data_IF_991131123645
#
_entry.id   IF_991131123645
#
_cell.length_a   1.000
_cell.length_b   1.000
_cell.length_c   1.000
_cell.angle_alpha   90.00
_cell.angle_beta   90.00
_cell.angle_gamma   90.00
#
_symmetry.space_group_name_H-M   'P 1'
#
loop_
_entity.id
_entity.type
_entity.pdbx_description
1 polymer ?
#
# COMPACT_ATOMS: atom_id res chain seq x y z
N UNK A 1 -20.29 17.38 14.18
CA UNK A 1 -20.04 17.31 15.37
C UNK A 1 -18.25 18.37 15.20
N UNK A 2 -17.82 18.22 14.31
CA UNK A 2 -16.56 19.37 14.11
C UNK A 2 -16.76 20.34 13.77
N UNK A 3 -17.63 20.57 12.55
CA UNK A 3 -17.94 21.72 11.59
C UNK A 3 -16.85 21.66 10.47
N UNK A 4 -16.49 20.35 10.44
CA UNK A 4 -15.05 20.10 9.46
C UNK A 4 -15.80 19.33 8.35
N UNK A 5 -15.69 19.52 6.74
CA UNK A 5 -16.51 19.20 5.66
C UNK A 5 -15.90 17.62 6.06
N UNK A 6 -16.93 16.92 5.82
CA UNK A 6 -16.98 15.42 6.43
C UNK A 6 -16.22 14.67 5.10
N UNK A 7 -16.41 15.30 3.81
CA UNK A 7 -15.60 14.71 2.78
C UNK A 7 -14.27 14.97 2.53
N UNK A 8 -13.93 16.39 2.95
CA UNK A 8 -12.26 16.60 3.55
C UNK A 8 -11.79 16.00 4.36
N UNK A 9 -12.53 15.37 5.86
CA UNK A 9 -11.74 14.42 6.60
C UNK A 9 -11.89 13.18 6.49
N UNK A 10 -13.12 12.51 5.46
CA UNK A 10 -12.66 11.44 5.12
C UNK A 10 -11.68 11.08 4.09
N UNK A 11 -11.47 11.90 3.17
CA UNK A 11 -10.20 11.91 2.33
C UNK A 11 -9.41 12.39 2.96
N UNK A 12 -8.80 13.00 4.04
CA UNK A 12 -7.41 12.53 4.41
C UNK A 12 -6.93 11.42 5.32
N UNK A 13 -8.51 10.86 6.16
CA UNK A 13 -8.11 9.70 6.92
C UNK A 13 -7.66 8.79 5.45
N UNK A 14 -8.78 8.36 3.97
CA UNK A 14 -7.82 7.62 3.09
C UNK A 14 -6.56 7.73 2.76
N UNK A 15 -6.10 9.14 2.61
CA UNK A 15 -4.87 9.92 2.32
C UNK A 15 -3.89 8.99 3.54
N UNK A 16 -4.09 9.61 4.61
CA UNK A 16 -2.88 8.67 5.61
C UNK A 16 -3.11 7.62 5.72
N UNK A 17 -4.10 6.43 5.30
CA UNK A 17 -3.88 4.95 5.32
C UNK A 17 -3.39 4.45 4.67
N UNK A 18 -3.53 5.11 3.43
CA UNK A 18 -2.41 4.66 1.82
C UNK A 18 -1.02 5.34 1.91
N UNK A 19 -0.67 6.35 2.49
CA UNK A 19 0.41 7.10 3.02
C UNK A 19 1.26 5.96 3.92
N UNK A 20 0.45 5.41 4.48
CA UNK A 20 0.86 4.38 5.96
C UNK A 20 1.53 3.10 5.33
N UNK A 21 0.36 2.72 4.21
CA UNK A 21 0.29 1.62 3.94
C UNK A 21 1.68 1.62 2.79
N UNK A 22 1.94 2.18 2.19
CA UNK A 22 2.76 2.68 1.06
C UNK A 22 4.27 2.86 1.81
N UNK A 23 4.23 3.39 3.35
CA UNK A 23 5.63 3.48 4.11
C UNK A 23 5.72 2.33 5.33
N UNK A 24 4.98 1.43 4.83
CA UNK A 24 5.02 0.09 5.94
C UNK A 24 5.82 -0.53 5.03
N UNK A 25 6.71 -1.12 6.28
CA UNK A 25 7.76 -2.04 6.40
C UNK A 25 6.97 -3.63 6.81
N UNK A 26 5.84 -3.55 6.87
CA UNK A 26 5.12 -4.74 7.65
C UNK A 26 3.54 -5.13 7.14
N UNK A 27 3.50 -4.23 6.34
CA UNK A 27 2.51 -4.21 5.07
C UNK A 27 2.41 -5.76 4.26
N UNK A 28 1.40 -6.42 4.33
CA UNK A 28 1.47 -7.27 3.08
C UNK A 28 1.58 -6.61 1.88
N UNK A 29 1.00 -5.39 1.34
CA UNK A 29 1.61 -5.15 0.08
C UNK A 29 2.82 -5.15 -0.21
N UNK A 30 3.48 -4.30 0.89
CA UNK A 30 5.09 -3.77 0.80
C UNK A 30 5.44 -5.20 0.77
N UNK A 31 5.33 -6.49 1.73
CA UNK A 31 6.12 -7.42 1.85
C UNK A 31 5.83 -8.17 0.25
N UNK A 32 4.91 -8.48 -0.04
CA UNK A 32 4.01 -9.09 -1.73
C UNK A 32 4.79 -8.67 -2.63
N UNK A 33 4.99 -7.12 -2.89
CA UNK A 33 5.77 -6.32 -3.90
C UNK A 33 7.55 -6.91 -3.96
N UNK A 34 7.47 -6.59 -2.17
CA UNK A 34 9.59 -6.93 -1.95
C UNK A 34 9.48 -8.25 -2.94
N UNK A 35 9.39 -9.19 -2.66
CA UNK A 35 9.20 -10.75 -2.80
C UNK A 35 9.28 -10.95 -4.02
N UNK A 36 7.79 -10.84 -5.03
CA UNK A 36 7.72 -10.57 -5.90
C UNK A 36 9.01 -10.34 -7.11
N UNK A 37 8.99 -8.57 -6.79
CA UNK A 37 10.46 -8.26 -7.37
C UNK A 37 12.07 -8.78 -6.79
N UNK A 38 12.05 -9.36 -5.70
CA UNK A 38 13.51 -10.40 -5.39
C UNK A 38 13.94 -9.06 -4.88
N UNK A 39 13.27 -7.96 -3.67
CA UNK A 39 14.48 -7.15 -3.52
C UNK A 39 13.50 -6.91 -2.00
N UNK A 40 14.48 -6.80 -1.30
CA UNK A 40 14.29 -6.59 0.61
C UNK A 40 13.24 -5.06 0.49
N UNK A 41 12.05 -5.67 1.46
CA UNK A 41 11.46 -4.46 2.15
C UNK A 41 11.87 -3.19 2.46
N UNK A 42 13.46 -3.08 3.19
CA UNK A 42 13.89 -2.10 3.16
C UNK A 42 14.67 -1.13 2.14
N UNK A 43 14.34 -1.86 1.31
CA UNK A 43 15.38 -1.57 -0.35
C UNK A 43 13.98 -0.41 -0.85
N UNK A 44 12.44 -1.07 -1.07
CA UNK A 44 11.41 -0.78 -1.45
C UNK A 44 10.91 0.27 -0.61
N UNK A 45 10.82 0.28 0.97
CA UNK A 45 10.75 1.32 1.74
C UNK A 45 11.28 2.90 1.37
N UNK A 46 12.84 2.01 1.19
CA UNK A 46 13.34 3.48 0.59
C UNK A 46 13.60 4.24 -0.62
N UNK A 47 13.40 3.43 -1.61
CA UNK A 47 12.41 4.16 -2.73
C UNK A 47 11.12 4.72 -3.27
N UNK A 48 10.24 4.11 -2.13
CA UNK A 48 8.87 4.77 -1.61
C UNK A 48 9.07 5.83 -1.07
N UNK A 49 9.94 6.35 -0.12
CA UNK A 49 10.06 7.03 0.50
C UNK A 49 10.74 8.62 -0.22
N UNK A 50 11.27 8.51 -1.05
CA UNK A 50 11.40 9.37 -2.18
C UNK A 50 10.24 10.13 -3.30
N UNK A 51 9.38 9.43 -3.38
CA UNK A 51 8.41 9.28 -4.16
C UNK A 51 6.71 9.89 -2.80
N UNK A 52 6.71 8.98 -1.71
CA UNK A 52 5.65 9.79 -1.07
C UNK A 52 5.84 10.41 -0.10
N UNK A 53 7.31 10.84 0.18
CA UNK A 53 7.17 12.35 0.96
C UNK A 53 7.01 13.59 0.45
N UNK A 54 7.30 13.76 -0.89
CA UNK A 54 7.13 15.14 -1.43
C UNK A 54 5.35 14.86 -1.81
N UNK A 55 4.65 13.53 -2.03
CA UNK A 55 3.36 13.78 -2.59
C UNK A 55 2.33 13.81 -0.86
N UNK A 56 3.34 13.55 0.64
CA UNK A 56 2.56 13.94 1.29
C UNK A 56 2.53 15.17 1.84
N UNK A 57 4.04 15.71 1.58
CA UNK A 57 3.66 17.48 1.67
C UNK A 57 3.17 18.28 1.02
N UNK A 58 2.57 17.70 -0.35
CA UNK A 58 1.74 18.61 -1.35
C UNK A 58 0.28 18.17 -0.31
N UNK A 59 -0.36 17.27 0.14
CA UNK A 59 -1.37 16.96 0.63
C UNK A 59 -1.61 17.55 1.83
N UNK A 60 -0.86 17.77 2.67
CA UNK A 60 -0.67 18.61 3.81
C UNK A 60 -0.52 20.11 3.53
N UNK A 61 -0.11 20.46 2.93
CA UNK A 61 -0.12 22.10 2.37
C UNK A 61 -1.52 22.13 1.67
N UNK A 62 -2.21 21.34 0.77
CA UNK A 62 -3.56 21.41 -0.01
C UNK A 62 -4.48 21.59 1.41
N UNK A 63 -4.28 20.50 2.51
CA UNK A 63 -5.49 20.21 3.83
C UNK A 63 -5.51 21.72 4.75
N UNK A 64 -3.56 21.75 4.67
CA UNK A 64 -3.65 23.27 5.68
C UNK A 64 -4.29 24.84 5.12
N UNK A 65 -4.55 24.43 3.55
CA UNK A 65 -5.15 25.88 3.23
C UNK A 65 -6.83 25.39 2.77
N UNK A 66 -7.39 24.38 2.62
CA UNK A 66 -8.60 24.07 2.79
C UNK A 66 -9.40 23.77 3.66
N UNK A 67 -8.59 23.27 4.74
CA UNK A 67 -9.37 22.92 5.89
C UNK A 67 -9.61 24.16 7.43
N UNK A 68 -10.68 23.87 7.70
CA UNK A 68 -10.99 25.03 8.79
C UNK A 68 -11.19 24.83 10.32
N UNK A 69 -10.35 25.41 10.85
CA UNK A 69 -9.87 25.14 12.37
C UNK A 69 -11.65 25.21 12.94
N UNK A 70 -11.33 23.97 13.37
CA UNK A 70 -13.22 23.59 14.47
C UNK A 70 -12.42 24.01 15.59
N UNK A 71 -13.29 24.48 16.65
CA UNK A 71 -12.92 24.42 18.28
C UNK A 71 -12.81 23.24 18.79
N UNK A 72 -11.88 22.88 19.43
CA UNK A 72 -11.78 21.19 19.58
C UNK A 72 -12.60 20.89 20.61
N UNK A 73 -13.69 20.28 20.64
CA UNK A 73 -13.76 19.26 21.75
C UNK A 73 -13.18 18.88 22.67
N UNK A 74 -13.22 19.13 23.77
CA UNK A 74 -12.57 18.71 24.91
C UNK A 74 -12.96 17.04 25.02
N UNK A 75 -12.25 16.15 23.77
CA UNK A 75 -12.33 14.83 23.87
C UNK A 75 -11.73 14.26 25.60
N UNK A 76 -12.83 13.27 26.26
CA UNK A 76 -12.30 12.60 27.23
C UNK A 76 -10.35 12.40 27.24
N UNK A 77 -10.17 12.57 28.13
CA UNK A 77 -8.43 12.37 28.47
C UNK A 77 -8.32 10.79 28.37
N UNK A 78 -8.36 10.57 27.22
CA UNK A 78 -7.67 8.86 27.07
C UNK A 78 -6.48 8.73 27.62
N UNK A 79 -6.70 7.50 28.24
CA UNK A 79 -5.06 7.61 28.95
C UNK A 79 -3.96 7.66 27.74
N UNK A 80 -2.70 8.38 28.08
CA UNK A 80 -1.75 8.20 26.98
C UNK A 80 -1.01 6.69 27.01
N UNK A 81 -1.33 6.17 27.84
CA UNK A 81 -0.58 4.65 28.23
C UNK A 81 -0.92 3.84 27.24
N UNK A 82 -2.23 3.93 26.75
CA UNK A 82 -2.91 2.67 25.66
C UNK A 82 -2.13 2.55 24.10
N UNK A 83 -1.48 3.86 23.85
CA UNK A 83 -0.75 3.43 22.69
C UNK A 83 0.32 2.53 22.79
N UNK A 84 1.21 2.65 24.02
CA UNK A 84 2.84 1.66 24.33
C UNK A 84 2.66 0.44 23.65
N UNK A 85 1.19 -0.46 23.11
CA UNK A 85 1.48 -1.76 22.43
C UNK A 85 1.91 -1.44 20.85
N UNK A 86 1.39 -0.84 20.98
CA UNK A 86 1.40 -0.07 19.22
C UNK A 86 2.64 0.21 18.89
N UNK A 87 3.21 1.14 19.67
CA UNK A 87 4.44 2.44 19.78
C UNK A 87 5.27 0.67 19.67
N UNK A 88 5.50 -0.09 20.53
CA UNK A 88 6.41 -1.11 20.44
C UNK A 88 6.54 -2.12 19.47
N UNK A 89 5.34 -1.90 18.72
CA UNK A 89 5.27 -3.06 17.45
C UNK A 89 6.17 -2.09 16.44
N UNK A 90 5.61 -0.97 16.22
CA UNK A 90 6.12 0.11 15.48
C UNK A 90 8.08 0.00 15.61
N UNK A 91 8.48 0.27 16.72
CA UNK A 91 9.66 0.61 17.07
C UNK A 91 10.90 -1.46 16.65
N UNK A 92 9.81 -2.11 17.05
CA UNK A 92 10.29 -3.42 16.87
C UNK A 92 10.89 -3.66 15.48
N UNK A 93 9.51 -3.51 14.24
CA UNK A 93 9.32 -3.47 12.98
C UNK A 93 10.65 -2.66 12.66
N UNK A 94 10.81 -1.26 13.04
CA UNK A 94 11.84 -0.24 12.19
C UNK A 94 13.79 -1.20 13.02
N UNK A 95 13.38 -1.97 13.66
CA UNK A 95 14.48 -2.39 14.15
C UNK A 95 15.12 -3.85 13.56
N UNK A 96 13.88 -4.24 12.93
CA UNK A 96 14.39 -5.07 11.48
C UNK A 96 13.85 -6.48 12.09
N UNK A 97 12.81 -6.37 13.69
CA UNK A 97 12.66 -7.86 13.86
C UNK A 97 11.39 -8.73 12.81
N UNK A 98 11.69 -9.83 12.69
CA UNK A 98 10.12 -10.59 11.83
C UNK A 98 9.15 -10.25 12.02
N UNK A 99 8.22 -9.82 11.24
CA UNK A 99 7.00 -9.15 11.50
C UNK A 99 5.62 -10.42 12.01
N UNK A 100 6.58 -11.55 11.79
CA UNK A 100 5.60 -12.45 12.29
C UNK A 100 6.10 -12.27 14.50
N UNK A 101 7.03 -12.72 14.72
CA UNK A 101 7.58 -12.55 15.84
C UNK A 101 7.29 -10.58 16.34
N UNK A 102 7.42 -9.90 15.53
CA UNK A 102 6.80 -8.52 15.85
C UNK A 102 5.00 -8.30 16.31
N UNK A 103 4.33 -8.68 15.73
CA UNK A 103 2.93 -8.98 16.01
C UNK A 103 2.45 -10.17 16.85
N UNK A 104 3.32 -11.00 17.06
CA UNK A 104 3.08 -11.79 18.28
C UNK A 104 3.44 -11.55 19.76
N UNK A 105 4.54 -10.62 19.98
CA UNK A 105 4.77 -9.81 20.66
C UNK A 105 4.17 -8.62 21.29
N UNK A 106 3.04 -7.83 20.73
CA UNK A 106 2.34 -6.98 20.14
C UNK A 106 1.23 -7.61 20.99
N UNK A 107 0.88 -8.59 20.24
CA UNK A 107 -0.80 -9.18 20.72
C UNK A 107 -0.27 -9.42 22.55
N UNK A 108 0.41 -10.11 22.50
CA UNK A 108 0.99 -10.64 24.24
C UNK A 108 1.09 -9.10 25.11
N UNK A 109 1.52 -8.33 24.35
CA UNK A 109 1.60 -6.96 25.36
C UNK A 109 0.16 -5.92 25.52
N UNK A 110 -0.67 -6.54 24.10
CA UNK A 110 -1.86 -5.81 24.21
C UNK A 110 -3.03 -6.24 25.50
N UNK A 111 -2.85 -7.89 25.24
CA UNK A 111 -3.33 -8.55 26.39
C UNK A 111 -2.97 -8.47 27.51
N UNK A 112 -1.85 -8.33 27.69
CA UNK A 112 -1.50 -7.73 29.29
C UNK A 112 -1.95 -6.21 29.63
N UNK A 113 -2.01 -5.27 28.64
CA UNK A 113 -2.30 -3.95 28.81
C UNK A 113 -3.64 -3.84 29.30
N UNK A 114 -4.59 -4.85 28.22
CA UNK A 114 -5.70 -5.21 28.76
C UNK A 114 -6.43 -5.42 29.82
N UNK A 115 -5.41 -6.68 30.24
CA UNK A 115 -5.36 -7.11 31.68
C UNK A 115 -5.87 -6.45 33.08
N UNK A 116 -4.67 -5.28 32.61
CA UNK A 116 -4.04 -4.29 33.52
C UNK A 116 -5.13 -2.98 33.77
N UNK A 117 -5.59 -2.39 32.96
CA UNK A 117 -6.21 -1.52 32.74
C UNK A 117 -7.64 -1.39 32.64
N UNK A 118 -8.07 -2.45 31.94
CA UNK A 118 -10.02 -2.55 32.21
C UNK A 118 -10.26 -3.58 32.72
N UNK A 119 -11.50 -2.83 33.34
CA UNK A 119 -11.91 -3.77 34.21
C UNK A 119 -12.82 -4.49 33.60
N UNK A 120 -12.62 -6.12 34.27
CA UNK A 120 -13.30 -7.63 33.69
C UNK A 120 -12.36 -7.85 32.16
N UNK A 121 -11.50 -7.60 31.76
CA UNK A 121 -10.73 -8.09 31.10
C UNK A 121 -9.77 -9.45 30.90
N UNK A 122 -10.09 -10.54 30.97
CA UNK A 122 -9.98 -11.52 31.35
C UNK A 122 -8.94 -12.33 30.10
N UNK A 123 -9.10 -13.35 30.16
CA UNK A 123 -8.48 -14.62 29.30
C UNK A 123 -9.26 -14.91 28.71
N UNK A 124 -10.77 -15.08 28.99
CA UNK A 124 -11.78 -15.50 28.28
C UNK A 124 -12.16 -14.24 27.15
N UNK A 125 -11.83 -12.68 27.62
CA UNK A 125 -12.34 -11.56 26.61
C UNK A 125 -10.68 -11.82 25.57
N UNK A 126 -10.07 -11.85 26.17
CA UNK A 126 -8.78 -11.80 25.20
C UNK A 126 -9.05 -13.09 24.32
N UNK A 127 -9.28 -14.01 24.61
CA UNK A 127 -9.37 -15.12 23.18
C UNK A 127 -10.40 -14.94 22.64
N UNK A 128 -11.36 -14.30 23.11
CA UNK A 128 -12.94 -14.06 22.44
C UNK A 128 -12.37 -12.67 20.97
N UNK A 129 -11.65 -11.85 21.49
CA UNK A 129 -11.01 -10.56 20.35
C UNK A 129 -9.88 -11.04 19.60
N UNK A 130 -9.44 -12.43 20.13
CA UNK A 130 -8.57 -12.82 19.09
C UNK A 130 -9.07 -13.71 18.00
N UNK A 131 -10.65 -14.42 18.67
CA UNK A 131 -11.43 -15.08 18.02
C UNK A 131 -12.09 -13.99 16.84
N UNK A 132 -12.22 -13.10 17.08
CA UNK A 132 -13.10 -12.30 16.62
C UNK A 132 -11.97 -11.51 15.33
N UNK A 133 -10.48 -10.89 15.54
CA UNK A 133 -9.93 -10.84 14.88
C UNK A 133 -9.86 -11.76 13.44
N UNK A 134 -9.43 -13.47 14.29
CA UNK A 134 -9.56 -14.30 12.96
C UNK A 134 -10.58 -13.98 11.90
N UNK A 135 -12.16 -14.21 13.06
CA UNK A 135 -13.12 -14.32 11.68
C UNK A 135 -13.73 -12.97 10.88
N UNK A 136 -12.95 -11.44 11.41
CA UNK A 136 -12.62 -10.64 10.38
C UNK A 136 -12.31 -10.94 9.19
N UNK A 137 -11.06 -11.18 9.05
CA UNK A 137 -9.92 -11.65 7.94
C UNK A 137 -10.37 -13.23 7.04
N UNK A 138 -11.39 -13.75 7.96
CA UNK A 138 -11.27 -15.39 7.31
C UNK A 138 -12.15 -14.90 5.60
N UNK A 139 -13.16 -13.70 5.54
CA UNK A 139 -13.71 -13.36 4.06
C UNK A 139 -12.11 -13.10 3.40
N UNK A 140 -11.93 -12.14 3.61
CA UNK A 140 -10.21 -11.42 2.70
C UNK A 140 -9.55 -12.66 2.72
N UNK A 141 -9.39 -13.49 3.19
CA UNK A 141 -8.38 -14.77 3.35
C UNK A 141 -8.85 -15.63 2.19
N UNK A 142 -10.48 -16.29 2.34
CA UNK A 142 -10.94 -16.98 1.09
C UNK A 142 -10.40 -16.47 0.11
N UNK A 143 -11.28 -15.02 -0.02
CA UNK A 143 -11.22 -13.97 -1.34
C UNK A 143 -9.69 -14.51 -2.08
N UNK A 144 -8.78 -13.92 -1.01
CA UNK A 144 -7.16 -13.99 -1.91
C UNK A 144 -6.72 -15.39 -2.27
N UNK A 145 -7.40 -16.72 -1.48
CA UNK A 145 -6.99 -17.72 -1.68
C UNK A 145 -7.23 -17.96 -3.04
N UNK A 146 -9.17 -17.78 -3.48
CA UNK A 146 -9.85 -18.30 -4.76
C UNK A 146 -9.08 -17.20 -5.84
N UNK A 147 -9.20 -16.03 -5.66
CA UNK A 147 -8.40 -14.94 -6.67
C UNK A 147 -6.69 -15.64 -7.11
N UNK A 148 -6.08 -15.95 -5.95
CA UNK A 148 -4.80 -16.32 -5.78
C UNK A 148 -4.65 -17.77 -6.88
N UNK A 149 -5.58 -19.10 -6.69
CA UNK A 149 -6.10 -19.58 -7.49
C UNK A 149 -6.34 -19.49 -9.21
N UNK A 150 -7.47 -18.54 -9.41
CA UNK A 150 -7.30 -18.34 -10.89
C UNK A 150 -6.11 -17.42 -11.52
N UNK A 151 -5.07 -16.57 -10.11
CA UNK A 151 -4.10 -16.37 -10.68
C UNK A 151 -3.02 -17.25 -11.46
N UNK A 152 -3.03 -18.89 -10.59
CA UNK A 152 -2.55 -19.75 -11.31
C UNK A 152 -2.96 -19.90 -12.31
N UNK A 153 -4.32 -20.46 -12.38
CA UNK A 153 -4.45 -21.15 -13.55
C UNK A 153 -4.53 -19.87 -14.95
N UNK A 154 -4.39 -18.42 -14.76
CA UNK A 154 -3.96 -17.81 -15.99
C UNK A 154 -3.04 -17.83 -15.80
N UNK A 155 -1.90 -18.44 -15.30
CA UNK A 155 -0.38 -18.15 -15.16
C UNK A 155 -0.25 -19.49 -15.97
N UNK A 156 -1.21 -20.76 -15.82
CA UNK A 156 -0.97 -21.96 -16.55
C UNK A 156 -1.27 -21.74 -17.69
N UNK A 157 -2.45 -21.26 -18.18
CA UNK A 157 -2.92 -21.24 -19.46
C UNK A 157 -2.49 -20.29 -20.04
N UNK A 158 -1.27 -19.50 -20.35
CA UNK A 158 -0.55 -18.59 -21.12
C UNK A 158 -0.77 -17.24 -20.91
N UNK A 159 -2.21 -16.98 -20.09
CA UNK A 159 -2.53 -15.53 -20.10
C UNK A 159 -1.53 -14.20 -19.64
N UNK A 160 -0.80 -14.99 -18.82
CA UNK A 160 0.59 -13.81 -18.48
C UNK A 160 1.78 -13.65 -19.75
N UNK A 161 1.67 -14.74 -20.88
CA UNK A 161 2.41 -14.82 -21.84
C UNK A 161 1.82 -13.59 -22.32
N UNK A 162 0.63 -13.95 -22.77
CA UNK A 162 -0.59 -13.30 -23.68
C UNK A 162 -0.37 -11.49 -23.18
N UNK A 163 -0.85 -10.94 -21.73
CA UNK A 163 -0.87 -9.90 -21.63
C UNK A 163 0.85 -9.16 -21.95
N UNK A 164 1.75 -10.27 -21.34
CA UNK A 164 3.27 -9.62 -21.52
C UNK A 164 3.18 -9.07 -23.33
N UNK A 165 3.55 -10.13 -24.17
CA UNK A 165 3.13 -10.17 -25.58
C UNK A 165 1.84 -8.95 -25.86
N UNK A 166 0.93 -8.57 -25.49
CA UNK A 166 0.07 -7.37 -25.96
C UNK A 166 0.52 -6.13 -25.26
N UNK A 167 1.05 -6.08 -23.89
CA UNK A 167 2.32 -4.82 -23.32
C UNK A 167 3.63 -4.50 -24.15
N UNK A 168 4.04 -5.46 -24.60
CA UNK A 168 5.15 -5.55 -25.63
C UNK A 168 5.32 -5.54 -27.31
N UNK A 169 3.72 -5.64 -27.53
CA UNK A 169 3.51 -5.29 -28.66
C UNK A 169 3.13 -3.65 -28.57
N UNK A 170 2.50 -2.73 -27.96
CA UNK A 170 2.09 -1.44 -27.20
C UNK A 170 3.53 -0.68 -27.16
N UNK A 171 4.80 -1.37 -26.80
CA UNK A 171 5.91 -1.01 -26.52
C UNK A 171 6.92 -1.24 -27.41
N UNK A 172 6.57 -1.14 -28.55
CA UNK A 172 7.19 -1.69 -29.99
C UNK A 172 7.82 -0.62 -30.31
N UNK A 173 9.12 -0.37 -30.65
CA UNK A 173 9.92 1.03 -30.63
C UNK A 173 10.91 1.55 -29.35
N UNK A 174 10.58 1.63 -28.37
CA UNK A 174 11.31 1.75 -26.97
C UNK A 174 11.77 0.94 -26.24
N UNK A 175 13.10 0.59 -26.22
CA UNK A 175 14.06 -0.39 -25.38
C UNK A 175 14.11 -0.01 -23.39
N UNK A 176 13.89 1.29 -23.46
CA UNK A 176 14.44 2.21 -22.48
C UNK A 176 13.81 1.72 -20.87
N UNK A 177 14.61 2.34 -20.03
CA UNK A 177 14.05 1.90 -18.47
C UNK A 177 12.81 2.70 -18.31
N UNK A 178 12.54 3.48 -18.57
CA UNK A 178 11.22 4.48 -18.67
C UNK A 178 9.38 3.36 -19.09
N UNK A 179 10.32 3.01 -20.25
CA UNK A 179 8.60 1.92 -20.84
C UNK A 179 8.40 1.43 -20.01
N UNK A 180 9.68 0.65 -19.26
CA UNK A 180 9.31 -1.08 -18.24
C UNK A 180 8.64 -0.23 -16.81
N UNK A 181 9.11 0.76 -17.08
CA UNK A 181 8.88 1.66 -15.41
C UNK A 181 6.86 1.80 -15.97
N UNK A 182 6.50 2.16 -16.97
CA UNK A 182 5.03 2.15 -17.54
C UNK A 182 4.65 1.08 -17.71
N UNK A 183 5.30 -0.16 -18.08
CA UNK A 183 4.34 -0.76 -18.49
C UNK A 183 4.08 -1.72 -16.91
N UNK A 184 5.25 -1.93 -15.79
CA UNK A 184 4.90 -1.72 -14.71
C UNK A 184 3.08 -1.38 -13.94
N UNK A 185 3.45 0.62 -14.20
CA UNK A 185 2.61 1.02 -13.46
C UNK A 185 1.41 0.27 -14.04
N UNK A 186 0.85 0.67 -15.51
CA UNK A 186 -0.46 0.27 -15.99
C UNK A 186 -0.91 -1.36 -16.14
N UNK A 187 0.57 -2.28 -16.00
CA UNK A 187 -0.35 -3.60 -15.53
C UNK A 187 -0.84 -3.65 -14.02
N UNK A 188 -0.04 -3.13 -13.10
CA UNK A 188 -0.29 -3.08 -11.55
C UNK A 188 -1.73 -2.20 -11.37
N UNK A 189 -2.08 -1.26 -12.24
CA UNK A 189 -3.29 -0.46 -12.12
C UNK A 189 -4.88 -0.73 -12.76
N UNK A 190 -4.39 -1.96 -13.94
CA UNK A 190 -5.39 -2.58 -14.81
C UNK A 190 -5.53 -3.94 -14.06
N UNK A 191 -4.86 -4.66 -13.53
CA UNK A 191 -4.87 -5.56 -12.37
C UNK A 191 -6.00 -5.31 -11.16
N UNK A 192 -5.06 -3.73 -10.79
CA UNK A 192 -6.13 -3.62 -9.48
C UNK A 192 -6.95 -3.24 -9.49
N UNK A 193 -7.62 -2.66 -10.91
CA UNK A 193 -8.99 -2.22 -11.10
C UNK A 193 -10.23 -3.09 -11.36
N UNK A 194 -9.42 -4.61 -12.23
CA UNK A 194 -10.32 -5.83 -11.68
C UNK A 194 -10.11 -6.22 -10.77
N UNK A 195 -9.61 -6.41 -9.85
CA UNK A 195 -9.35 -7.28 -8.82
C UNK A 195 -10.15 -6.89 -7.29
N UNK A 196 -9.54 -5.42 -7.38
CA UNK A 196 -9.79 -4.16 -6.19
C UNK A 196 -9.62 -5.05 -5.27
N UNK A 197 -8.39 -5.30 -5.18
CA UNK A 197 -7.94 -6.04 -3.88
C UNK A 197 -6.56 -6.02 -4.21
N UNK A 198 -5.79 -5.05 -3.29
CA UNK A 198 -4.18 -4.68 -3.51
C UNK A 198 -2.93 -6.21 -3.42
N UNK A 199 -3.38 -6.86 -2.37
CA UNK A 199 -2.21 -7.65 -2.63
C UNK A 199 -2.63 -8.88 -3.22
N UNK A 200 -3.64 -9.08 -3.67
CA UNK A 200 -4.18 -10.05 -4.63
C UNK A 200 -3.82 -9.55 -6.22
N UNK A 201 -3.84 -8.09 -6.58
CA UNK A 201 -3.38 -7.51 -7.73
C UNK A 201 -1.18 -7.68 -8.10
N UNK A 202 -0.86 -7.26 -6.73
CA UNK A 202 0.28 -7.52 -6.58
C UNK A 202 1.03 -9.05 -6.90
N UNK A 203 0.64 -10.05 -6.27
CA UNK A 203 0.74 -11.29 -6.80
C UNK A 203 0.30 -12.19 -8.24
N UNK A 204 -0.75 -11.32 -8.87
CA UNK A 204 -1.18 -12.09 -10.10
C UNK A 204 -0.26 -11.13 -10.81
N UNK A 205 0.25 -9.96 -10.48
CA UNK A 205 1.16 -9.00 -11.85
C UNK A 205 2.43 -9.29 -11.50
N UNK A 206 2.87 -9.42 -10.10
CA UNK A 206 4.40 -9.49 -9.80
C UNK A 206 5.49 -10.42 -10.72
N UNK A 207 4.49 -11.53 -11.11
CA UNK A 207 5.82 -12.22 -11.86
C UNK A 207 5.81 -11.55 -13.32
N UNK A 208 4.94 -11.28 -13.66
CA UNK A 208 4.93 -10.50 -15.33
C UNK A 208 5.72 -9.14 -14.95
N UNK A 209 5.38 -8.32 -13.89
CA UNK A 209 6.49 -6.87 -13.72
C UNK A 209 7.79 -7.25 -13.39
N UNK A 210 8.10 -8.22 -12.81
CA UNK A 210 9.39 -9.13 -12.73
C UNK A 210 9.54 -9.28 -13.89
N UNK A 211 9.56 -9.89 -15.19
CA UNK A 211 10.11 -10.34 -16.63
C UNK A 211 10.14 -8.84 -17.35
N UNK A 212 9.38 -7.93 -17.28
CA UNK A 212 9.10 -6.42 -17.76
C UNK A 212 10.30 -5.89 -16.95
N UNK A 213 10.73 -6.07 -15.51
CA UNK A 213 12.10 -5.18 -14.56
C UNK A 213 13.06 -5.69 -15.59
N UNK A 214 13.42 -6.93 -16.03
CA UNK A 214 14.67 -7.40 -16.17
C UNK A 214 14.93 -7.22 -17.44
N UNK A 215 13.34 -7.19 -18.38
CA UNK A 215 13.99 -6.75 -19.86
C UNK A 215 14.63 -5.64 -20.40
N UNK A 216 13.58 -4.43 -19.08
CA UNK A 216 14.32 -3.04 -19.51
C UNK A 216 15.11 -2.52 -18.32
N UNK A 217 15.83 -3.39 -17.80
CA UNK A 217 16.82 -2.85 -16.61
C UNK A 217 16.12 -2.12 -15.64
N UNK A 218 14.90 -2.03 -15.00
CA UNK A 218 14.45 -1.49 -14.17
C UNK A 218 14.80 -2.03 -12.85
N UNK A 219 15.88 -1.38 -11.70
CA UNK A 219 16.01 -1.77 -10.64
C UNK A 219 15.14 -2.82 -10.01
N UNK A 220 15.26 -3.72 -9.21
CA UNK A 220 13.85 -4.81 -8.48
C UNK A 220 13.31 -3.74 -7.62
N UNK A 221 14.15 -3.06 -6.56
CA UNK A 221 13.21 -2.09 -6.01
C UNK A 221 12.37 -0.89 -6.35
N UNK A 222 12.90 -0.86 -7.71
CA UNK A 222 12.01 0.67 -8.55
C UNK A 222 10.59 -0.03 -9.04
N UNK A 223 10.96 -1.30 -9.24
CA UNK A 223 9.80 -2.35 -9.42
C UNK A 223 8.97 -2.73 -8.97
N UNK A 224 9.15 -2.85 -7.93
CA UNK A 224 8.36 -3.12 -6.49
C UNK A 224 7.91 -1.81 -5.87
N UNK A 225 8.56 -0.67 -5.97
CA UNK A 225 7.92 0.35 -5.43
C UNK A 225 6.55 0.74 -6.34
N UNK A 226 6.97 0.71 -8.09
CA UNK A 226 5.84 1.10 -8.95
C UNK A 226 4.88 0.46 -8.57
N UNK A 227 4.76 -0.79 -9.00
CA UNK A 227 3.85 -2.01 -8.08
C UNK A 227 2.43 -1.66 -7.26
N UNK A 228 3.73 -1.45 -6.35
CA UNK A 228 2.79 -1.25 -4.70
C UNK A 228 2.11 0.23 -5.06
N UNK A 229 2.92 1.34 -5.40
CA UNK A 229 1.94 2.56 -5.74
C UNK A 229 1.02 2.35 -6.51
N UNK A 230 1.02 1.93 -7.45
CA UNK A 230 -0.30 2.17 -8.50
C UNK A 230 -1.19 1.08 -8.05
N UNK A 231 -0.92 -0.08 -7.40
CA UNK A 231 -2.30 -0.71 -7.11
C UNK A 231 -2.62 0.35 -5.85
N UNK A 232 -1.95 0.19 -4.70
CA UNK A 232 -2.46 0.96 -4.00
C UNK A 232 -3.09 2.74 -3.66
N UNK A 233 -2.88 3.39 -4.84
CA UNK A 233 -3.20 4.42 -5.08
C UNK A 233 -4.32 4.50 -5.73
N UNK A 234 -4.48 3.51 -7.04
CA UNK A 234 -5.82 2.93 -7.56
C UNK A 234 -6.93 2.25 -6.50
N UNK A 235 -6.69 1.76 -5.72
CA UNK A 235 -7.65 0.91 -4.93
C UNK A 235 -8.02 2.28 -3.74
N UNK A 236 -7.46 3.33 -4.04
CA UNK A 236 -7.53 4.38 -3.17
C UNK A 236 -8.64 5.44 -3.59
N UNK A 237 -8.28 4.91 -5.64
CA UNK A 237 -9.66 6.15 -5.60
C UNK A 237 -10.16 4.72 -6.99
N UNK A 238 -11.10 3.91 -6.47
CA UNK A 238 -11.84 2.78 -7.05
C UNK A 238 -13.02 3.28 -5.98
N UNK A 239 -14.42 4.00 -6.67
CA UNK A 239 -15.34 3.69 -6.04
C UNK A 239 -16.04 2.80 -5.38
N UNK A 240 -15.76 1.59 -6.32
CA UNK A 240 -16.10 -0.03 -5.67
C UNK A 240 -15.52 -0.74 -4.97
N UNK A 241 -14.13 -0.11 -4.56
CA UNK A 241 -13.03 -0.43 -3.72
C UNK A 241 -13.48 -0.59 -2.07
N UNK A 242 -13.66 -2.01 -1.36
CA UNK A 242 -14.05 -2.00 -0.44
C UNK A 242 -13.63 -0.84 0.86
N UNK A 243 -12.48 -0.18 0.96
CA UNK A 243 -11.81 0.92 1.66
C UNK A 243 -12.62 2.12 1.40
N UNK A 244 -13.31 2.08 0.39
CA UNK A 244 -13.76 3.62 0.17
C UNK A 244 -15.50 3.22 0.14
N UNK A 245 -15.89 2.33 -0.05
CA UNK A 245 -17.39 1.97 0.80
C UNK A 245 -17.59 1.73 2.32
N UNK A 246 -15.99 1.26 2.77
CA UNK A 246 -16.52 1.50 3.88
C UNK A 246 -16.51 2.79 4.42
N UNK A 247 -15.28 3.68 4.05
CA UNK A 247 -15.45 5.12 3.95
C UNK A 247 -16.42 5.59 3.62
N UNK A 248 -17.63 5.66 2.75
CA UNK A 248 -18.83 5.84 2.28
C UNK A 248 -19.79 5.65 2.93
N UNK A 249 -19.86 4.34 3.39
CA UNK A 249 -21.17 4.05 4.10
C UNK A 249 -20.94 4.81 5.83
N UNK A 250 -19.82 4.55 6.54
CA UNK A 250 -19.70 5.39 7.89
C UNK A 250 -19.72 7.05 7.39
N UNK A 251 -19.37 7.79 6.61
CA UNK A 251 -19.87 9.05 6.32
C UNK A 251 -21.20 9.50 6.23
N UNK A 252 -21.90 8.60 5.73
CA UNK A 252 -23.06 8.96 4.28
C UNK A 252 -22.85 9.58 3.28
N UNK A 253 -22.07 9.04 2.94
CA UNK A 253 -21.27 9.94 1.58
C UNK A 253 -21.35 9.06 0.32
N UNK A 254 -21.26 9.80 -0.90
CA UNK A 254 -21.06 8.89 -2.19
C UNK A 254 -19.55 8.96 -2.14
N UNK A 255 -19.50 7.53 -2.95
CA UNK A 255 -18.35 6.85 -3.09
C UNK A 255 -17.74 8.29 -3.93
N UNK A 256 -17.70 8.78 -4.85
CA UNK A 256 -17.68 9.17 -6.00
C UNK A 256 -16.86 10.99 -5.47
N UNK A 257 -17.33 10.78 -4.40
CA UNK A 257 -17.15 12.40 -3.48
C UNK A 257 -15.80 12.02 -2.97
N UNK A 258 -15.72 10.85 -2.31
CA UNK A 258 -14.51 10.77 -1.27
C UNK A 258 -13.35 10.45 -2.09
N UNK A 259 -13.69 9.43 -3.79
CA UNK A 259 -12.62 9.62 -4.42
C UNK A 259 -11.80 11.16 -4.90
N UNK A 260 -12.98 12.17 -5.08
CA UNK A 260 -12.29 13.39 -5.46
C UNK A 260 -11.44 14.44 -4.01
N UNK A 261 -11.58 13.89 -2.82
CA UNK A 261 -11.18 14.56 -1.71
C UNK A 261 -10.17 13.55 -1.03
N UNK A 262 -9.79 12.16 -2.10
CA UNK A 262 -8.46 11.81 -1.15
C UNK A 262 -7.06 12.46 -2.17
N UNK A 263 -6.85 13.69 -1.43
CA UNK A 263 -5.86 14.17 -2.07
C UNK A 263 -4.45 13.83 -2.33
N UNK A 264 -3.92 12.99 -0.79
CA UNK A 264 -2.60 12.76 -1.06
C UNK A 264 -2.66 11.22 -2.48
N UNK A 265 -3.70 10.56 -2.26
CA UNK A 265 -3.79 9.25 -3.43
C UNK A 265 -3.55 10.20 -4.60
N UNK A 266 -4.22 11.24 -4.85
CA UNK A 266 -4.11 12.35 -6.63
C UNK A 266 -2.27 12.11 -6.21
N UNK A 267 -1.75 12.84 -5.66
CA UNK A 267 -0.33 13.52 -5.46
C UNK A 267 0.18 12.31 -5.53
N UNK A 268 -0.03 11.29 -4.70
CA UNK A 268 0.97 10.19 -4.60
C UNK A 268 0.98 10.18 -6.07
N UNK A 269 0.07 9.37 -7.07
CA UNK A 269 0.34 9.39 -8.74
C UNK A 269 1.00 10.00 -9.29
N UNK A 270 0.45 11.34 -8.90
CA UNK A 270 1.66 12.44 -9.93
C UNK A 270 2.43 12.58 -9.81
N UNK A 271 3.02 12.75 -8.52
CA UNK A 271 4.21 12.42 -8.42
C UNK A 271 5.14 11.31 -8.66
N UNK A 272 4.30 10.46 -8.41
CA UNK A 272 5.16 9.18 -8.85
C UNK A 272 5.70 9.08 -10.75
N UNK A 273 4.32 9.44 -11.24
CA UNK A 273 4.60 9.72 -12.66
C UNK A 273 5.43 10.95 -12.96
N UNK A 274 6.02 12.37 -12.20
CA UNK A 274 6.57 12.84 -12.40
C UNK A 274 7.95 12.45 -11.92
N UNK A 275 7.98 11.70 -11.49
CA UNK A 275 9.05 10.97 -10.89
C UNK A 275 9.94 10.12 -11.80
N UNK A 276 8.82 9.33 -12.72
CA UNK A 276 9.29 8.47 -13.62
C UNK A 276 9.77 9.36 -15.22
N UNK A 277 9.02 10.37 -15.19
CA UNK A 277 9.45 11.14 -16.43
C UNK A 277 10.93 12.21 -15.97
N UNK A 278 11.49 11.95 -14.59
CA UNK A 278 12.48 12.47 -14.51
C UNK A 278 13.63 11.56 -15.36
N UNK A 279 14.73 12.43 -15.49
CA UNK A 279 16.54 11.61 -16.24
C UNK A 279 16.75 10.85 -15.29
N UNK A 280 16.74 9.84 -14.70
CA UNK A 280 17.23 8.99 -13.32
C UNK A 280 18.86 8.79 -13.92
N UNK A 281 19.51 9.66 -13.01
CA UNK A 281 21.54 9.54 -12.88
C UNK A 281 21.35 7.99 -13.60
N UNK A 282 22.11 8.15 -14.30
CA UNK A 282 22.60 7.07 -15.39
C UNK A 282 23.93 6.60 -14.11
N UNK A 283 23.64 5.59 -13.25
CA UNK A 283 24.84 4.54 -12.59
C UNK A 283 25.10 4.11 -13.58
N UNK A 284 26.35 4.20 -13.79
CA UNK A 284 27.62 3.73 -14.94
C UNK A 284 27.50 2.14 -14.78
N UNK A 285 26.73 1.68 -15.85
CA UNK A 285 27.02 -0.17 -15.91
C UNK A 285 28.32 0.14 -17.42
N UNK A 286 28.90 1.18 -17.35
CA UNK A 286 30.28 0.81 -18.33
C UNK A 286 31.54 0.52 -17.59
N UNK A 287 31.70 -0.52 -16.36
CA UNK A 287 32.70 -0.75 -15.89
C UNK A 287 32.68 -2.46 -15.76
N UNK A 288 32.29 -3.02 -16.69
CA UNK A 288 32.72 -4.22 -16.74
C UNK A 288 32.95 -5.16 -18.16
N UNK A 289 32.86 -4.21 -19.08
CA UNK A 289 33.42 -4.33 -20.40
C UNK A 289 35.27 -3.88 -20.85
N UNK A 290 35.98 -3.38 -20.00
CA UNK A 290 37.22 -3.13 -20.12
C UNK A 290 37.76 -4.20 -19.35
N UNK A 291 38.45 -5.53 -20.14
CA UNK A 291 38.97 -6.72 -20.06
C UNK A 291 40.55 -5.90 -19.91
N UNK A 292 41.17 -5.85 -19.08
CA UNK A 292 42.66 -5.57 -18.51
C UNK A 292 43.60 -6.80 -18.27
#
# INVERSE_FOLDING_TARGET
AAGIDRALMIGAVIGGATFGDNLSVISDTAIAAARTQGCSVREKFRENLKIALPAAALALVVLAMVGDASPAQSVEQASPWLVLPYVLVLVLAVLGLDVLVVLGIGLVVAGLFGYANAPDYGVATFAADIYAGFESVVEITLLALFIGGLGALIKASGGLHWLAAQISRIARGSSGRRTGEWSIAALAAVTNVFTANNTVAILISGSVARDIAERHAVPPARAASLLDIFVCSVQSLLPYGAQILLAASLAGLSPLVLVGKAHYCWFLLGVTVLFMLLPGKRRALRALDDPA
#
